data_IF_324681989193
#
_entry.id   IF_324681989193
#
_cell.length_a   1.000
_cell.length_b   1.000
_cell.length_c   1.000
_cell.angle_alpha   90.00
_cell.angle_beta   90.00
_cell.angle_gamma   90.00
#
_symmetry.space_group_name_H-M   'P 1'
#
loop_
_entity.id
_entity.type
_entity.pdbx_description
1 polymer ?
#
# COMPACT_ATOMS: atom_id res chain seq x y z
N UNK A 1 31.83 -10.82 -36.22
CA UNK A 1 31.24 -9.38 -35.84
C UNK A 1 30.04 -10.03 -34.78
N UNK A 2 30.33 -9.73 -33.55
CA UNK A 2 29.55 -10.45 -32.33
C UNK A 2 28.22 -8.64 -32.53
N UNK A 3 26.93 -9.01 -32.98
CA UNK A 3 26.21 -8.03 -32.85
C UNK A 3 25.77 -7.23 -31.51
N UNK A 4 26.15 -5.65 -31.53
CA UNK A 4 25.94 -5.13 -30.68
C UNK A 4 24.53 -5.16 -30.03
N UNK A 5 24.47 -5.93 -28.97
CA UNK A 5 23.01 -5.79 -28.50
C UNK A 5 22.51 -4.49 -27.93
N UNK A 6 21.91 -3.79 -28.78
CA UNK A 6 21.43 -2.31 -28.61
C UNK A 6 20.08 -1.94 -27.82
N UNK A 7 19.66 -3.76 -27.74
CA UNK A 7 18.81 -4.30 -26.86
C UNK A 7 19.21 -3.82 -25.52
N UNK A 8 20.29 -3.88 -24.98
CA UNK A 8 20.82 -3.92 -23.56
C UNK A 8 21.20 -2.64 -23.24
N UNK A 9 20.72 -1.71 -23.85
CA UNK A 9 21.48 -0.01 -23.30
C UNK A 9 19.80 0.33 -23.29
N UNK A 10 19.25 -0.07 -24.25
CA UNK A 10 17.60 0.33 -24.27
C UNK A 10 17.13 -0.61 -23.15
N UNK A 11 17.35 -1.38 -22.51
CA UNK A 11 17.00 -1.87 -21.44
C UNK A 11 17.72 -1.95 -20.23
N UNK A 12 19.08 -1.20 -20.28
CA UNK A 12 19.60 -0.94 -18.80
C UNK A 12 19.34 0.64 -18.96
N UNK A 13 18.75 1.66 -19.61
CA UNK A 13 18.33 2.72 -19.98
C UNK A 13 16.95 2.97 -19.08
N UNK A 14 16.25 2.27 -19.53
CA UNK A 14 15.08 1.79 -19.06
C UNK A 14 14.36 1.77 -17.64
N UNK A 15 15.24 0.63 -17.30
CA UNK A 15 15.39 0.66 -15.40
C UNK A 15 15.83 1.33 -14.75
N UNK A 16 17.26 1.85 -15.44
CA UNK A 16 17.59 3.17 -14.60
C UNK A 16 16.81 4.09 -14.41
N UNK A 17 16.38 4.63 -15.67
CA UNK A 17 15.06 6.29 -15.31
C UNK A 17 14.09 5.48 -15.15
N UNK A 18 13.44 4.50 -15.06
CA UNK A 18 12.13 3.73 -14.22
C UNK A 18 12.97 4.13 -12.52
N UNK A 19 13.67 3.19 -12.66
CA UNK A 19 14.13 3.51 -10.66
C UNK A 19 14.19 4.90 -10.16
N UNK A 20 14.68 5.91 -11.07
CA UNK A 20 15.18 6.86 -10.18
C UNK A 20 13.30 7.91 -10.58
N UNK A 21 12.82 7.93 -11.68
CA UNK A 21 11.62 8.42 -11.27
C UNK A 21 10.67 8.14 -10.24
N UNK A 22 10.96 6.93 -9.74
CA UNK A 22 9.81 6.14 -9.16
C UNK A 22 10.49 6.73 -7.36
N UNK A 23 11.71 6.74 -7.49
CA UNK A 23 12.57 7.06 -6.01
C UNK A 23 11.99 8.58 -5.86
N UNK A 24 12.29 9.31 -6.84
CA UNK A 24 11.46 10.86 -7.01
C UNK A 24 10.20 11.10 -6.38
N UNK A 25 9.21 10.34 -7.17
CA UNK A 25 7.85 10.30 -6.62
C UNK A 25 7.46 10.15 -4.94
N UNK A 26 8.60 8.99 -4.89
CA UNK A 26 8.38 8.57 -3.07
C UNK A 26 10.05 9.44 -2.28
N UNK A 27 10.46 10.27 -2.73
CA UNK A 27 11.50 10.18 -2.01
C UNK A 27 11.23 11.29 -0.67
N UNK A 28 9.99 12.03 -0.70
CA UNK A 28 9.80 12.71 0.50
C UNK A 28 9.34 11.55 1.53
N UNK A 29 8.62 10.76 1.52
CA UNK A 29 8.59 9.59 2.64
C UNK A 29 9.32 9.00 2.58
N UNK A 30 10.35 8.44 1.91
CA UNK A 30 11.61 7.32 1.85
C UNK A 30 12.61 7.82 2.34
N UNK A 31 13.20 9.08 2.63
CA UNK A 31 13.82 9.96 2.91
C UNK A 31 13.90 10.70 4.54
N UNK A 32 12.20 11.09 4.38
CA UNK A 32 12.11 12.25 5.49
C UNK A 32 11.03 11.38 5.78
N UNK A 33 10.41 10.50 5.52
CA UNK A 33 9.36 9.69 6.82
C UNK A 33 8.39 10.36 6.50
N UNK A 34 7.75 11.84 5.59
CA UNK A 34 6.45 12.36 5.33
C UNK A 34 5.11 11.65 4.63
N UNK A 35 4.44 11.99 5.91
CA UNK A 35 3.52 10.92 5.66
C UNK A 35 2.14 12.62 5.34
N UNK A 36 0.95 11.92 4.56
CA UNK A 36 -0.51 13.04 5.25
C UNK A 36 -0.90 11.68 6.24
N UNK A 37 -1.86 12.89 7.63
CA UNK A 37 -2.09 12.65 8.18
C UNK A 37 -3.85 12.40 7.81
N UNK A 38 -4.44 11.13 8.06
CA UNK A 38 -5.64 11.28 7.14
C UNK A 38 -7.02 11.34 7.77
N UNK A 39 -6.58 11.49 9.39
CA UNK A 39 -7.88 11.79 10.27
C UNK A 39 -8.19 13.36 10.01
N UNK A 40 -6.94 14.04 10.02
CA UNK A 40 -6.94 15.51 9.45
C UNK A 40 -8.18 15.47 8.35
N UNK A 41 -7.27 15.04 7.51
CA UNK A 41 -8.32 15.36 6.51
C UNK A 41 -9.57 15.14 6.09
N UNK A 42 -9.71 13.88 6.96
CA UNK A 42 -11.56 13.65 6.99
C UNK A 42 -11.88 14.47 7.79
N UNK A 43 -11.58 15.17 9.09
CA UNK A 43 -11.87 16.06 10.01
C UNK A 43 -12.31 17.49 9.38
N UNK A 44 -11.54 17.67 8.03
CA UNK A 44 -11.40 19.39 7.57
C UNK A 44 -12.72 18.87 6.14
N UNK A 45 -13.33 18.09 6.30
CA UNK A 45 -13.87 17.44 4.30
C UNK A 45 -13.26 17.59 3.30
N UNK A 46 -11.71 16.98 3.32
CA UNK A 46 -11.02 17.31 2.37
C UNK A 46 -10.80 16.32 1.44
N UNK A 47 -9.86 16.51 0.03
CA UNK A 47 -9.90 15.43 -0.75
C UNK A 47 -9.13 14.44 -0.41
N UNK A 48 -9.74 13.30 -0.57
CA UNK A 48 -8.63 11.47 -0.14
C UNK A 48 -7.19 11.98 -0.80
N UNK A 49 -6.04 11.90 -0.42
CA UNK A 49 -4.69 11.76 -0.76
C UNK A 49 -4.55 10.68 -1.63
N UNK A 50 -4.86 10.24 -2.50
CA UNK A 50 -4.93 9.13 -3.57
C UNK A 50 -3.40 8.30 -3.79
N UNK A 51 -2.83 7.82 -3.71
CA UNK A 51 -1.36 6.71 -4.00
C UNK A 51 -0.05 7.01 -2.92
N UNK A 52 -1.04 8.48 -1.94
CA UNK A 52 0.40 8.83 -0.92
C UNK A 52 0.06 8.46 0.32
N UNK A 53 1.33 7.77 0.78
CA UNK A 53 1.67 7.56 2.27
C UNK A 53 0.92 8.08 3.21
N UNK A 54 -0.19 7.79 3.77
CA UNK A 54 -0.94 8.40 4.98
C UNK A 54 -0.02 7.83 6.34
N UNK A 55 -0.73 8.20 7.32
CA UNK A 55 -0.71 8.07 8.92
C UNK A 55 -2.38 8.42 9.05
N UNK A 56 -2.67 7.26 10.14
CA UNK A 56 -4.20 7.01 10.35
C UNK A 56 -4.48 6.36 11.92
N UNK A 57 -4.93 6.90 12.21
CA UNK A 57 -5.37 6.58 14.04
C UNK A 57 -6.95 5.72 13.66
N UNK A 58 -7.41 4.52 13.69
CA UNK A 58 -8.56 4.25 13.69
C UNK A 58 -8.99 4.05 14.94
N UNK A 59 -10.43 4.71 15.47
CA UNK A 59 -10.83 4.99 16.96
C UNK A 59 -11.96 3.09 16.85
N UNK A 60 -12.39 2.63 16.23
CA UNK A 60 -13.48 1.72 15.68
C UNK A 60 -12.62 0.38 15.12
N UNK A 61 -11.80 -0.47 15.36
CA UNK A 61 -11.65 -1.50 14.29
C UNK A 61 -12.80 -2.54 14.77
N UNK A 62 -13.48 -3.16 13.29
CA UNK A 62 -14.67 -3.58 13.20
C UNK A 62 -14.04 -4.99 13.08
N UNK A 63 -13.18 -5.12 12.20
CA UNK A 63 -12.36 -7.41 12.50
C UNK A 63 -11.75 -7.10 10.67
N UNK A 64 -11.42 -8.45 10.96
CA UNK A 64 -11.39 -9.08 9.50
C UNK A 64 -12.28 -9.68 8.66
N UNK A 65 -12.37 -8.95 7.52
CA UNK A 65 -13.49 -9.48 6.38
C UNK A 65 -13.12 -10.35 5.07
N UNK A 66 -11.92 -10.46 5.22
CA UNK A 66 -11.30 -10.86 4.10
C UNK A 66 -10.09 -11.45 4.01
N UNK A 67 -9.25 -12.67 3.67
CA UNK A 67 -7.83 -13.02 3.20
C UNK A 67 -7.77 -13.21 1.38
N UNK A 68 -6.99 -11.94 1.60
CA UNK A 68 -6.30 -12.28 -0.30
C UNK A 68 -4.92 -12.56 -0.35
N UNK A 69 -4.49 -13.77 -1.28
CA UNK A 69 -3.55 -14.86 -1.62
C UNK A 69 -3.09 -14.31 -3.31
N UNK A 70 -2.43 -14.01 -3.40
CA UNK A 70 -1.96 -12.99 -4.65
C UNK A 70 -1.28 -14.96 -5.52
N UNK A 71 -1.34 -14.63 -6.55
CA UNK A 71 -1.09 -15.95 -7.79
C UNK A 71 -0.48 -14.92 -8.97
N UNK A 72 0.69 -15.42 -9.06
CA UNK A 72 1.64 -15.29 -10.55
C UNK A 72 1.36 -16.84 -11.04
N UNK A 73 0.65 -16.39 -12.24
CA UNK A 73 0.98 -18.32 -13.33
C UNK A 73 0.64 -19.47 -12.91
N UNK A 74 -0.34 -18.84 -11.36
CA UNK A 74 -0.30 -20.17 -10.64
C UNK A 74 0.57 -20.76 -9.40
N UNK A 75 1.78 -19.62 -9.08
CA UNK A 75 2.26 -19.90 -8.38
C UNK A 75 2.16 -18.97 -7.37
N UNK A 76 2.39 -18.79 -6.32
CA UNK A 76 2.17 -18.34 -5.06
C UNK A 76 3.10 -18.00 -4.28
N UNK A 77 4.03 -16.47 -4.71
CA UNK A 77 5.12 -15.88 -4.53
C UNK A 77 5.16 -15.40 -3.18
N UNK A 78 5.83 -15.99 -2.42
CA UNK A 78 6.11 -15.65 -0.94
C UNK A 78 6.57 -13.99 -0.32
N UNK A 79 6.02 -13.61 0.35
CA UNK A 79 4.82 -13.65 1.03
C UNK A 79 3.66 -13.67 0.02
N UNK A 80 2.64 -14.12 0.10
CA UNK A 80 1.65 -14.01 -1.05
C UNK A 80 0.46 -13.68 -0.23
N UNK A 81 0.48 -13.50 1.25
CA UNK A 81 -0.99 -13.22 2.07
C UNK A 81 -1.05 -12.14 3.12
N UNK A 82 -1.89 -11.71 2.50
CA UNK A 82 -2.55 -10.00 2.84
C UNK A 82 -3.74 -10.52 3.68
N UNK A 83 -4.22 -10.01 4.91
CA UNK A 83 -5.82 -9.75 5.34
C UNK A 83 -6.04 -8.25 5.54
N UNK A 84 -7.80 -8.26 5.20
CA UNK A 84 -8.31 -6.96 4.72
C UNK A 84 -8.99 -6.86 6.20
N UNK A 85 -9.15 -5.89 6.83
CA UNK A 85 -9.25 -5.55 8.44
C UNK A 85 -10.51 -4.28 8.12
N UNK A 86 -11.59 -4.24 8.34
CA UNK A 86 -12.36 -2.80 8.15
C UNK A 86 -12.37 -2.17 9.84
N UNK A 87 -12.51 -1.01 9.07
CA UNK A 87 -12.09 0.24 10.79
C UNK A 87 -13.42 0.83 10.09
N UNK A 88 -14.07 1.49 11.70
CA UNK A 88 -15.17 2.88 11.54
C UNK A 88 -14.03 3.99 12.05
N UNK A 89 -14.50 4.99 11.42
CA UNK A 89 -14.59 6.17 12.67
C UNK A 89 -15.75 7.02 11.98
N UNK A 90 -15.73 8.23 12.88
CA UNK A 90 -16.75 9.08 12.47
C UNK A 90 -16.55 10.73 12.48
N UNK A 91 -16.52 11.45 11.33
CA UNK A 91 -16.29 12.14 11.17
C UNK A 91 -17.46 13.64 10.55
N UNK A 92 -17.57 14.73 11.40
CA UNK A 92 -18.50 15.42 11.24
C UNK A 92 -20.31 15.23 11.49
N UNK A 93 -19.81 13.80 12.21
CA UNK A 93 -21.09 13.21 12.44
C UNK A 93 -21.82 12.13 11.67
N UNK A 94 -20.95 12.20 10.55
CA UNK A 94 -20.93 10.41 9.38
C UNK A 94 -20.07 9.71 9.44
N UNK A 95 -20.21 8.65 9.66
CA UNK A 95 -19.42 7.05 9.72
C UNK A 95 -18.89 7.47 8.55
N UNK A 96 -17.80 6.68 8.64
CA UNK A 96 -16.78 6.10 7.10
C UNK A 96 -16.19 4.41 7.65
N UNK A 97 -16.22 3.97 7.06
CA UNK A 97 -15.67 2.73 6.99
C UNK A 97 -14.42 2.37 5.91
N UNK A 98 -13.45 2.10 6.44
CA UNK A 98 -11.89 2.17 5.49
C UNK A 98 -12.03 0.89 5.89
N UNK A 99 -10.76 0.45 4.82
CA UNK A 99 -10.21 -1.16 4.71
C UNK A 99 -8.59 -0.43 5.16
N UNK A 100 -8.29 -1.76 5.97
CA UNK A 100 -6.88 -1.98 5.93
C UNK A 100 -6.07 -3.35 5.76
N UNK A 101 -5.05 -3.16 4.93
CA UNK A 101 -4.58 -4.35 4.40
C UNK A 101 -3.34 -4.19 4.93
N UNK A 102 -3.49 -5.72 5.67
CA UNK A 102 -2.36 -6.09 6.75
C UNK A 102 -1.48 -7.59 5.92
N UNK A 103 0.00 -7.52 6.37
CA UNK A 103 1.04 -8.58 5.96
C UNK A 103 1.29 -9.01 7.55
N UNK A 104 1.78 -7.97 8.42
CA UNK A 104 2.15 -8.21 10.18
C UNK A 104 1.59 -8.84 10.72
N UNK A 105 2.01 -10.71 11.00
CA UNK A 105 1.07 -11.14 11.85
C UNK A 105 1.03 -10.50 13.28
N UNK A 106 1.96 -9.55 13.71
CA UNK A 106 1.81 -8.15 15.14
C UNK A 106 0.53 -7.57 14.80
N UNK A 107 0.85 -6.82 13.78
CA UNK A 107 0.11 -6.30 13.33
C UNK A 107 -1.70 -6.21 12.84
N UNK A 108 -1.88 -8.12 12.56
CA UNK A 108 -2.74 -8.80 12.73
C UNK A 108 -3.53 -9.13 14.24
N UNK A 109 -2.58 -9.34 15.31
CA UNK A 109 -3.01 -9.66 16.65
C UNK A 109 -3.55 -8.39 17.44
N UNK A 110 -3.08 -7.13 16.90
CA UNK A 110 -3.18 -5.59 17.39
C UNK A 110 -4.18 -5.57 17.03
N UNK A 111 -4.92 -5.32 16.24
CA UNK A 111 -6.75 -5.83 15.50
C UNK A 111 -6.99 -6.41 16.22
N UNK A 112 -6.98 -7.42 16.27
CA UNK A 112 -7.52 -8.83 16.59
C UNK A 112 -7.78 -8.30 17.99
N UNK A 113 -7.15 -8.08 18.77
CA UNK A 113 -7.13 -7.56 20.66
C UNK A 113 -7.95 -6.13 20.30
N UNK A 114 -7.82 -5.54 19.25
CA UNK A 114 -8.74 -3.96 19.15
C UNK A 114 -10.04 -4.27 19.26
N UNK A 115 -10.24 -5.22 18.53
CA UNK A 115 -12.07 -5.36 18.15
C UNK A 115 -12.64 -5.37 19.73
N UNK A 116 -11.98 -5.76 20.50
CA UNK A 116 -12.54 -6.12 21.66
C UNK A 116 -12.85 -5.16 22.62
N UNK A 117 -11.93 -4.37 22.64
CA UNK A 117 -11.34 -3.69 23.95
C UNK A 117 -11.86 -2.11 22.98
N UNK A 118 -13.01 -1.22 23.97
CA UNK A 118 -13.55 -0.41 23.61
C UNK A 118 -12.94 0.89 23.49
N UNK A 119 -11.37 0.98 24.23
CA UNK A 119 -10.54 1.79 24.76
C UNK A 119 -9.10 1.81 23.45
N UNK A 120 -9.26 1.14 22.51
CA UNK A 120 -8.10 -0.03 21.98
C UNK A 120 -8.12 1.05 20.40
N UNK A 121 -7.07 2.45 20.75
CA UNK A 121 -6.86 2.98 19.06
C UNK A 121 -5.65 2.06 18.65
N UNK A 122 -5.92 1.97 16.90
CA UNK A 122 -4.74 1.32 15.75
C UNK A 122 -4.07 2.50 15.19
N UNK A 123 -2.96 2.45 15.13
CA UNK A 123 -1.98 3.52 14.11
C UNK A 123 -1.72 2.66 12.68
N UNK A 124 -2.07 3.45 12.29
CA UNK A 124 -1.74 2.68 10.55
C UNK A 124 -0.27 3.75 9.88
N UNK A 125 0.40 2.92 9.24
CA UNK A 125 0.91 4.03 8.45
C UNK A 125 1.20 3.34 6.88
N UNK A 126 0.66 3.63 6.03
CA UNK A 126 0.65 2.96 4.65
C UNK A 126 0.21 3.27 3.45
N UNK A 127 0.06 2.73 2.33
CA UNK A 127 0.07 3.93 0.77
C UNK A 127 -1.74 3.87 0.91
N UNK A 128 -2.64 4.44 0.51
CA UNK A 128 -3.87 4.81 0.60
C UNK A 128 -4.09 4.72 -1.08
N UNK A 129 -4.95 3.05 -1.34
CA UNK A 129 -5.05 2.68 -2.72
C UNK A 129 -6.61 2.59 -2.57
N UNK A 130 -7.03 2.23 -3.96
CA UNK A 130 -8.23 1.50 -3.76
C UNK A 130 -8.68 -0.10 -3.71
N UNK A 131 -9.45 0.03 -3.38
CA UNK A 131 -9.81 -1.74 -3.02
C UNK A 131 -9.79 -2.70 -4.12
N UNK A 132 -9.37 -4.03 -4.92
CA UNK A 132 -10.34 -4.60 -5.68
C UNK A 132 -11.96 -4.68 -5.31
N UNK A 133 -12.53 -4.64 -6.77
CA UNK A 133 -13.77 -4.95 -6.84
C UNK A 133 -14.25 -6.07 -6.03
N UNK A 134 -14.20 -7.31 -6.08
CA UNK A 134 -14.34 -8.52 -5.40
C UNK A 134 -14.14 -8.23 -3.96
N UNK A 135 -13.04 -7.35 -3.96
CA UNK A 135 -12.63 -7.67 -1.71
C UNK A 135 -13.54 -6.47 -0.98
N UNK A 136 -14.14 -5.77 -2.26
CA UNK A 136 -14.84 -4.03 -2.22
C UNK A 136 -16.55 -5.13 -1.83
N UNK A 137 -16.71 -5.80 -2.04
CA UNK A 137 -18.19 -7.15 -2.11
C UNK A 137 -18.44 -8.03 -1.00
N UNK A 138 -16.96 -8.14 -0.56
CA UNK A 138 -17.00 -8.98 1.12
C UNK A 138 -17.19 -7.37 2.23
N UNK A 139 -16.72 -6.58 1.78
CA UNK A 139 -16.52 -5.46 3.02
C UNK A 139 -18.38 -5.08 2.90
N UNK A 140 -19.21 -5.19 1.49
CA UNK A 140 -20.25 -4.65 1.46
C UNK A 140 -21.18 -5.53 2.15
N UNK A 141 -21.31 -7.31 2.43
CA UNK A 141 -21.19 -8.35 2.80
C UNK A 141 -21.22 -8.17 4.16
N UNK A 142 -20.30 -7.81 4.67
CA UNK A 142 -19.92 -7.95 6.37
C UNK A 142 -20.30 -6.37 7.02
N UNK A 143 -20.36 -5.75 6.23
CA UNK A 143 -20.27 -3.97 6.56
C UNK A 143 -21.39 -3.18 5.66
N UNK A 144 -22.35 -4.05 5.46
CA UNK A 144 -23.62 -3.41 4.66
C UNK A 144 -24.36 -3.36 5.28
N UNK A 145 -24.59 -3.66 6.87
CA UNK A 145 -25.81 -3.29 7.94
C UNK A 145 -25.34 -2.04 8.53
N UNK A 146 -24.61 -1.58 8.46
CA UNK A 146 -23.45 -0.40 9.27
C UNK A 146 -24.66 0.69 8.15
N UNK A 147 -24.93 0.15 7.04
CA UNK A 147 -24.54 1.29 5.91
C UNK A 147 -26.55 1.89 5.53
N UNK A 148 -27.11 1.44 6.70
CA UNK A 148 -28.21 2.80 6.52
C UNK A 148 -28.70 3.56 7.25
N UNK A 149 -27.70 4.29 8.54
CA UNK A 149 -27.49 4.88 9.08
C UNK A 149 -26.19 5.76 8.84
N UNK A 150 -26.43 6.94 7.68
CA UNK A 150 -25.33 8.13 8.10
C UNK A 150 -23.44 7.51 7.84
N UNK A 151 -23.63 6.19 7.07
CA UNK A 151 -22.42 5.78 7.60
C UNK A 151 -21.89 5.17 6.06
N UNK A 152 -20.54 5.54 5.28
CA UNK A 152 -20.11 5.14 4.49
C UNK A 152 -19.26 4.89 3.54
N UNK A 153 -19.54 3.26 3.48
CA UNK A 153 -18.63 2.84 2.65
C UNK A 153 -17.80 3.63 1.86
N UNK A 154 -16.07 2.89 2.24
CA UNK A 154 -14.97 2.96 1.27
C UNK A 154 -14.30 2.12 -0.10
N UNK A 155 -14.03 2.18 -0.67
CA UNK A 155 -13.35 1.97 -2.02
C UNK A 155 -11.62 1.78 -1.31
N UNK A 156 -11.44 2.67 -0.45
CA UNK A 156 -10.51 2.96 0.26
C UNK A 156 -9.47 1.73 0.78
N UNK A 157 -8.16 1.86 0.58
CA UNK A 157 -7.56 0.68 1.75
C UNK A 157 -6.12 1.45 1.72
N UNK A 158 -5.72 1.28 3.29
CA UNK A 158 -4.31 1.82 3.34
C UNK A 158 -3.66 0.48 3.56
N UNK A 159 -2.84 0.29 2.17
CA UNK A 159 -2.00 -0.79 1.99
C UNK A 159 -0.90 -0.32 3.23
N UNK A 160 -0.53 -1.10 4.32
CA UNK A 160 0.62 -1.35 5.10
C UNK A 160 1.47 -2.62 4.77
N UNK A 161 1.39 -3.32 3.58
CA UNK A 161 1.90 -4.84 3.79
C UNK A 161 3.87 -4.19 3.01
N UNK A 162 4.11 -2.80 2.88
CA UNK A 162 5.18 -2.96 2.51
C UNK A 162 6.08 -1.65 3.21
N UNK A 163 7.13 -1.78 4.05
CA UNK A 163 7.73 -0.63 4.67
C UNK A 163 8.47 0.50 3.85
N UNK A 164 8.84 1.49 4.17
CA UNK A 164 9.24 2.67 3.55
C UNK A 164 11.23 1.41 3.41
N UNK A 165 11.65 1.07 3.91
CA UNK A 165 12.87 0.11 3.96
C UNK A 165 12.67 -0.97 2.40
N UNK A 166 11.72 -1.56 2.53
CA UNK A 166 11.24 -2.10 1.69
C UNK A 166 11.08 -1.10 0.02
N UNK A 167 10.43 -0.37 0.32
CA UNK A 167 10.63 0.56 -0.89
C UNK A 167 11.94 1.38 -1.70
N UNK A 168 12.58 1.80 -0.14
CA UNK A 168 13.82 2.26 -0.75
C UNK A 168 15.01 0.54 -1.46
N UNK A 169 14.49 -0.01 -1.08
CA UNK A 169 15.58 -1.52 -1.49
C UNK A 169 15.24 -1.69 -2.71
N UNK A 170 13.52 -1.54 -3.17
CA UNK A 170 13.22 -1.99 -4.73
C UNK A 170 13.56 -1.00 -5.45
N UNK A 171 13.22 0.19 -5.29
CA UNK A 171 13.90 1.15 -6.20
C UNK A 171 15.60 1.45 -6.16
N UNK A 172 16.48 0.95 -5.38
CA UNK A 172 17.74 0.42 -5.61
C UNK A 172 17.76 -0.61 -5.91
N UNK A 173 17.72 -1.83 -6.29
CA UNK A 173 17.75 -2.86 -6.89
C UNK A 173 17.38 -2.48 -8.66
N UNK A 174 16.29 -1.98 -8.74
CA UNK A 174 16.02 -1.87 -9.90
C UNK A 174 16.36 -0.77 -11.00
N UNK A 175 17.41 0.24 -9.66
CA UNK A 175 18.32 1.08 -10.55
C UNK A 175 19.78 0.50 -10.90
N UNK A 176 19.96 -0.81 -9.46
CA UNK A 176 21.31 -1.37 -10.03
C UNK A 176 21.22 -2.32 -10.97
N UNK A 177 20.28 -2.73 -11.15
CA UNK A 177 20.10 -3.99 -12.41
C UNK A 177 20.12 -3.13 -13.73
N UNK A 178 19.32 -2.11 -13.65
CA UNK A 178 19.34 -0.67 -14.94
C UNK A 178 20.95 -0.63 -14.98
N UNK A 179 21.83 0.07 -14.32
CA UNK A 179 23.59 0.03 -14.53
C UNK A 179 23.75 -1.04 -14.55
N UNK A 180 23.96 -2.12 -14.43
CA UNK A 180 24.22 -3.20 -14.28
C UNK A 180 24.34 -3.65 -16.24
N UNK A 181 22.83 -3.64 -16.54
CA UNK A 181 22.94 -3.75 -18.20
C UNK A 181 23.75 -2.31 -19.23
N UNK A 182 23.89 -1.16 -18.45
CA UNK A 182 24.54 -0.44 -19.00
C UNK A 182 26.37 -0.77 -18.86
N UNK A 183 26.63 -0.83 -17.71
CA UNK A 183 28.23 -1.31 -17.47
C UNK A 183 28.75 -2.59 -18.53
N UNK A 184 27.91 -3.46 -18.68
CA UNK A 184 28.05 -5.03 -19.57
C UNK A 184 27.82 -4.25 -20.65
N UNK A 185 27.06 -3.31 -20.98
CA UNK A 185 27.11 -2.79 -22.78
C UNK A 185 28.40 -1.84 -23.18
N UNK A 186 29.08 -1.31 -21.91
CA UNK A 186 29.89 -0.01 -22.13
C UNK A 186 31.41 -1.11 -21.99
N UNK A 187 31.09 -2.36 -21.26
CA UNK A 187 32.38 -3.29 -21.04
C UNK A 187 32.93 -3.83 -22.18
N UNK A 188 31.39 -4.46 -23.26
CA UNK A 188 31.83 -4.82 -24.33
C UNK A 188 32.55 -3.97 -25.34
N UNK A 189 32.56 -2.65 -25.12
CA UNK A 189 32.81 -1.64 -26.31
C UNK A 189 34.46 -1.55 -26.08
N UNK A 190 34.79 -1.53 -24.91
CA UNK A 190 36.87 -1.33 -24.91
C UNK A 190 36.85 -3.29 -25.33
#
# INVERSE_FOLDING_TARGET
>A
MRKKSKVGLLIGLFFTVTGIVMFAFDASYILLGRTVDLNKVLEEGGELPRDKVVTYTCEVPIGNYAEMQTYINGIIPLPAKSQLYAMYDEYGGDGIIFSAKLRSKYKMAEFDSAVNDDTAKIKLEGRLMTIDNDAFGYLEQVCGDFSEENITLTYYVIDTTSSRIEWALMYLLITALGVFFLVMYFKKKI
#
